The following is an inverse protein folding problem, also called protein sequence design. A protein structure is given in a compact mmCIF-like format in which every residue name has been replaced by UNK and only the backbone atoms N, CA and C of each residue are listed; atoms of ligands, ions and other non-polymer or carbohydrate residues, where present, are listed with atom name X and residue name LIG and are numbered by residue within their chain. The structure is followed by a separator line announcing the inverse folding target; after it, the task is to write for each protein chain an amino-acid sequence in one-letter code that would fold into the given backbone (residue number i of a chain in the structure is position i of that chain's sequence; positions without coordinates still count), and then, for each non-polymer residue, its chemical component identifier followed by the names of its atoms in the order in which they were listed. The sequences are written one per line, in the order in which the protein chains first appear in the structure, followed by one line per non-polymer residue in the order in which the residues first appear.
data_IF_010730922687
#
_entry.id   IF_010730922687
#
_cell.length_a   1.000
_cell.length_b   1.000
_cell.length_c   1.000
_cell.angle_alpha   90.00
_cell.angle_beta   90.00
_cell.angle_gamma   90.00
#
_symmetry.space_group_name_H-M   'P 1'
#
loop_
_entity.id
_entity.type
_entity.pdbx_description
1 polymer ?
#
# COMPACT_ATOMS: atom_id res chain seq x y z
N UNK A 1 1.14 0.72 -9.90
CA UNK A 1 1.53 0.15 -8.69
C UNK A 1 0.92 -0.81 -7.64
N UNK A 2 1.27 -1.18 -7.17
CA UNK A 2 1.27 -2.84 -6.45
C UNK A 2 -0.09 -3.48 -6.41
N UNK A 3 -1.21 -2.24 -6.20
CA UNK A 3 -2.92 -2.69 -5.71
C UNK A 3 -3.35 -1.54 -6.91
N UNK A 4 -2.78 -0.61 -7.94
CA UNK A 4 -3.74 -0.26 -8.42
C UNK A 4 -4.05 -1.12 -9.78
N UNK A 5 -5.87 -1.41 -9.99
CA UNK A 5 -6.32 -2.15 -10.76
C UNK A 5 -6.61 -3.57 -9.77
N UNK A 6 -6.07 -3.51 -8.79
CA UNK A 6 -6.33 -4.96 -7.99
C UNK A 6 -7.53 -5.11 -7.53
N UNK A 7 -7.79 -3.91 -6.81
CA UNK A 7 -9.05 -4.00 -5.33
C UNK A 7 -10.14 -3.05 -6.21
N UNK A 8 -11.00 -3.94 -6.38
CA UNK A 8 -12.33 -2.96 -6.96
C UNK A 8 -13.38 -2.48 -5.91
N UNK A 9 -13.85 -1.32 -5.72
CA UNK A 9 -14.90 -1.08 -4.82
C UNK A 9 -15.80 -1.58 -4.83
N UNK A 10 -16.36 -2.33 -6.10
CA UNK A 10 -18.15 -2.45 -6.33
C UNK A 10 -17.53 -4.31 -5.99
N UNK A 11 -16.50 -4.86 -5.71
CA UNK A 11 -16.18 -6.39 -5.16
C UNK A 11 -15.85 -6.19 -3.42
N UNK A 12 -15.39 -4.86 -3.13
CA UNK A 12 -14.68 -5.29 -1.63
C UNK A 12 -16.24 -5.36 -0.89
N UNK A 13 -16.56 -5.25 0.26
CA UNK A 13 -17.50 -5.54 1.02
C UNK A 13 -16.77 -5.41 2.63
N UNK A 14 -16.73 -4.73 3.70
CA UNK A 14 -16.54 -4.71 5.26
C UNK A 14 -14.72 -3.92 4.76
N UNK A 15 -14.27 -3.86 6.42
CA UNK A 15 -13.14 -3.28 6.71
C UNK A 15 -11.73 -3.67 5.16
N UNK A 16 -11.48 -2.49 4.95
CA UNK A 16 -9.91 -2.61 3.64
C UNK A 16 -8.97 -3.54 4.58
N UNK A 17 -7.83 -4.18 3.54
CA UNK A 17 -7.18 -4.86 3.96
C UNK A 17 -6.57 -4.62 4.83
N UNK A 18 -5.54 -5.33 6.02
CA UNK A 18 -4.42 -5.49 6.28
C UNK A 18 -3.29 -5.99 5.03
N UNK A 19 -2.50 -4.93 5.28
CA UNK A 19 -1.28 -4.81 4.65
C UNK A 19 0.02 -4.43 5.23
N UNK A 20 0.67 -5.65 5.55
CA UNK A 20 2.40 -6.26 6.13
C UNK A 20 2.99 -6.06 5.02
N UNK A 21 4.19 -5.02 5.15
CA UNK A 21 5.58 -4.53 4.01
C UNK A 21 6.40 -4.80 4.20
N UNK A 22 7.18 -5.79 4.18
CA UNK A 22 8.61 -5.58 4.94
C UNK A 22 9.30 -4.82 3.85
N UNK A 23 10.22 -4.16 4.44
CA UNK A 23 11.76 -3.61 4.32
C UNK A 23 12.68 -3.87 4.94
N UNK A 24 13.77 -2.77 4.46
CA UNK A 24 15.07 -2.84 4.84
C UNK A 24 15.66 -1.50 5.26
N UNK A 25 15.51 -1.35 6.54
CA UNK A 25 16.01 0.47 7.21
C UNK A 25 17.36 0.27 7.39
N UNK A 26 18.28 1.29 6.73
CA UNK A 26 19.67 1.22 7.32
C UNK A 26 19.49 1.99 8.80
N UNK A 27 20.57 2.48 8.95
CA UNK A 27 20.81 3.53 10.50
C UNK A 27 20.09 4.70 9.92
N UNK A 28 20.91 5.05 8.99
CA UNK A 28 20.93 6.44 8.04
C UNK A 28 19.21 7.04 8.00
N UNK A 29 18.49 5.88 7.75
CA UNK A 29 16.59 5.74 7.35
C UNK A 29 16.63 5.97 8.53
N UNK A 30 15.01 6.91 8.34
CA UNK A 30 14.19 6.53 9.48
C UNK A 30 12.79 5.61 9.14
N UNK A 31 12.02 5.66 10.16
CA UNK A 31 10.65 5.35 10.03
C UNK A 31 10.11 6.05 9.22
N UNK A 32 10.15 7.29 9.11
CA UNK A 32 9.35 8.31 8.51
C UNK A 32 9.52 8.30 7.32
N UNK A 33 11.01 8.81 6.84
CA UNK A 33 11.42 8.17 5.05
C UNK A 33 10.85 7.31 4.47
N UNK A 34 10.63 5.85 5.04
CA UNK A 34 10.09 4.55 4.82
C UNK A 34 9.05 4.95 4.76
N UNK A 35 7.78 5.32 5.44
CA UNK A 35 6.55 5.96 5.35
C UNK A 35 6.49 6.41 4.27
N UNK A 36 6.78 7.83 4.12
CA UNK A 36 7.08 8.85 2.99
C UNK A 36 7.33 7.78 1.58
N UNK A 37 8.49 6.99 1.02
CA UNK A 37 8.24 6.18 0.30
C UNK A 37 7.06 5.30 0.15
N UNK A 38 6.25 4.53 0.91
CA UNK A 38 5.49 4.00 1.05
C UNK A 38 4.54 4.56 0.45
N UNK A 39 3.62 5.44 1.26
CA UNK A 39 2.63 6.43 0.65
C UNK A 39 3.42 7.03 -1.04
N UNK A 40 4.35 7.44 -1.58
CA UNK A 40 4.46 7.97 -2.74
C UNK A 40 4.29 6.59 -3.29
N UNK A 41 4.95 5.34 -3.39
CA UNK A 41 4.12 4.04 -4.47
C UNK A 41 3.02 4.03 -4.14
N UNK A 42 2.16 4.11 -3.27
CA UNK A 42 0.67 3.76 -3.18
C UNK A 42 -0.12 4.97 -3.88
N UNK A 43 0.57 6.20 -3.89
CA UNK A 43 0.05 7.59 -3.99
C UNK A 43 -1.74 7.90 -3.52
N UNK A 44 -1.13 7.37 -2.45
CA UNK A 44 -1.91 7.64 -1.36
C UNK A 44 -1.43 7.88 0.26
N UNK A 45 -2.18 8.33 1.16
CA UNK A 45 -2.06 8.53 2.53
C UNK A 45 -2.10 7.34 3.42
N UNK A 46 -1.42 6.73 4.19
CA UNK A 46 -1.65 5.56 5.38
C UNK A 46 -1.67 6.50 6.30
N UNK A 47 -2.87 5.55 7.20
CA UNK A 47 -3.05 6.53 8.12
C UNK A 47 -2.69 5.40 9.44
N UNK A 48 -2.48 5.62 10.41
CA UNK A 48 -1.86 4.69 11.61
C UNK A 48 -1.36 3.46 10.99
N UNK A 49 -0.20 3.89 10.63
CA UNK A 49 1.23 3.03 10.58
C UNK A 49 1.60 2.57 11.74
N UNK A 50 1.93 1.08 11.70
CA UNK A 50 2.60 0.48 12.53
C UNK A 50 3.90 -0.09 11.93
N UNK A 51 4.88 0.53 12.57
CA UNK A 51 6.10 -0.31 12.34
C UNK A 51 6.68 -1.43 13.40
N UNK A 52 6.83 -2.80 12.94
CA UNK A 52 7.48 -3.65 13.84
C UNK A 52 9.16 -3.94 13.18
N UNK A 53 9.75 -3.70 14.24
CA UNK A 53 11.11 -4.06 14.17
C UNK A 53 11.27 -5.64 14.31
N UNK A 54 11.42 -6.48 12.82
CA UNK A 54 11.27 -7.19 13.16
C UNK A 54 13.26 -8.33 13.51
N UNK A 55 13.94 -7.70 13.02
CA UNK A 55 15.53 -8.23 13.60
C UNK A 55 16.39 -7.58 12.34
N UNK A 56 17.84 -7.64 13.05
CA UNK A 56 18.40 -7.16 12.45
C UNK A 56 19.38 -7.89 11.42
N UNK A 57 19.72 -7.45 10.35
CA UNK A 57 19.88 -8.11 8.52
C UNK A 57 22.04 -8.18 8.59
N UNK A 58 21.88 -6.82 9.12
CA UNK A 58 23.24 -6.61 8.56
C UNK A 58 23.85 -5.65 9.65
N UNK A 59 25.19 -5.18 10.06
CA UNK A 59 25.78 -3.98 10.68
C UNK A 59 25.13 -2.73 9.85
N UNK A 60 24.17 -1.92 11.02
CA UNK A 60 23.43 -0.56 10.83
C UNK A 60 22.40 -0.88 9.59
N UNK A 61 21.77 -2.15 9.92
CA UNK A 61 20.32 -2.41 8.69
C UNK A 61 19.96 -3.53 9.52
N UNK A 62 18.55 -3.07 10.07
CA UNK A 62 17.65 -3.87 10.06
C UNK A 62 16.22 -4.24 9.23
N UNK A 63 15.30 -5.66 9.22
CA UNK A 63 13.83 -5.61 8.90
C UNK A 63 13.28 -5.28 9.92
N UNK A 64 12.48 -4.61 9.58
CA UNK A 64 10.80 -3.95 9.61
C UNK A 64 9.72 -4.16 8.87
N UNK A 65 8.75 -4.09 9.47
CA UNK A 65 7.35 -4.75 8.66
C UNK A 65 6.48 -3.44 9.12
N UNK A 66 5.89 -2.76 8.38
CA UNK A 66 5.19 -1.67 8.22
C UNK A 66 3.95 -2.01 7.90
N UNK A 67 2.83 -1.86 9.11
CA UNK A 67 1.67 -2.52 8.91
C UNK A 67 0.75 -1.59 8.86
N UNK A 68 -0.58 -1.73 7.91
CA UNK A 68 -1.34 -0.18 7.79
C UNK A 68 -2.68 -1.05 7.02
N UNK A 69 -3.88 -0.63 7.46
CA UNK A 69 -4.94 -0.34 6.48
C UNK A 69 -4.43 0.19 4.96
N UNK A 70 -5.38 -0.99 3.89
CA UNK A 70 -4.75 0.21 2.51
C UNK A 70 -6.20 1.11 2.33
N UNK A 71 -5.20 2.32 2.21
CA UNK A 71 -6.04 3.58 1.69
C UNK A 71 -6.88 3.19 1.14
N UNK A 72 -8.22 3.89 0.76
CA UNK A 72 -9.24 3.73 0.60
C UNK A 72 -9.08 3.95 -1.07
N UNK A 73 -8.22 4.87 -1.23
CA UNK A 73 -7.78 6.04 -2.40
C UNK A 73 -7.41 4.90 -3.38
N UNK A 74 -6.62 3.84 -2.94
CA UNK A 74 -6.42 2.46 -3.74
C UNK A 74 -7.28 1.59 -4.24
N UNK A 75 -8.62 1.83 -4.05
CA UNK A 75 -9.40 1.73 -4.68
C UNK A 75 -9.80 1.51 -6.32
N UNK A 76 -9.54 1.05 -7.36
CA UNK A 76 -10.06 1.37 -8.16
C UNK A 76 -12.25 1.24 -8.46
N UNK A 77 -12.64 2.63 -9.09
CA UNK A 77 -13.78 2.98 -9.32
C UNK A 77 -14.21 2.65 -10.73
N UNK A 78 -15.23 2.00 -10.72
CA UNK A 78 -15.94 1.94 -12.39
C UNK A 78 -15.78 3.17 -12.64
N UNK A 79 -15.03 3.12 -14.07
CA UNK A 79 -15.30 3.97 -15.45
C UNK A 79 -15.93 3.29 -15.84
N UNK A 80 -17.36 3.80 -16.06
CA UNK A 80 -18.05 3.29 -16.87
C UNK A 80 -17.50 3.29 -18.43
N UNK A 81 -17.16 2.04 -18.83
CA UNK A 81 -16.17 1.61 -20.20
C UNK A 81 -17.89 1.27 -20.78
N UNK A 82 -17.17 2.14 -21.64
CA UNK A 82 -18.40 3.08 -22.81
C UNK A 82 -19.16 1.50 -23.56
N UNK A 83 -20.29 1.44 -23.41
CA UNK A 83 -20.93 0.37 -24.24
C UNK A 83 -20.40 0.05 -25.42
N UNK A 84 -19.35 -0.62 -26.02
CA UNK A 84 -19.35 -0.92 -27.59
C UNK A 84 -20.73 -0.99 -28.38
N UNK A 85 -21.31 0.17 -28.71
CA UNK A 85 -22.41 0.09 -29.47
C UNK A 85 -21.86 -1.31 -30.65
N UNK A 86 -22.79 -2.64 -30.19
CA UNK A 86 -22.47 -3.66 -31.44
C UNK A 86 -23.66 -2.96 -32.88
N UNK A 87 -23.32 -2.12 -33.32
CA UNK A 87 -24.17 -1.99 -34.90
C UNK A 87 -24.24 -3.10 -35.43
N UNK A 88 -25.31 -3.98 -35.52
CA UNK A 88 -25.51 -5.06 -36.44
C UNK A 88 -27.02 -5.13 -37.19
#
# INVERSE_FOLDING_TARGET
DCFDGLVHKRYWKGSLPWIHCYCFIRSSESEESILCEAQNKLNAKIAEPIFHRVRDVAPNKAMFCLSFRLPVECLKEETEDHIRSVDG
#
